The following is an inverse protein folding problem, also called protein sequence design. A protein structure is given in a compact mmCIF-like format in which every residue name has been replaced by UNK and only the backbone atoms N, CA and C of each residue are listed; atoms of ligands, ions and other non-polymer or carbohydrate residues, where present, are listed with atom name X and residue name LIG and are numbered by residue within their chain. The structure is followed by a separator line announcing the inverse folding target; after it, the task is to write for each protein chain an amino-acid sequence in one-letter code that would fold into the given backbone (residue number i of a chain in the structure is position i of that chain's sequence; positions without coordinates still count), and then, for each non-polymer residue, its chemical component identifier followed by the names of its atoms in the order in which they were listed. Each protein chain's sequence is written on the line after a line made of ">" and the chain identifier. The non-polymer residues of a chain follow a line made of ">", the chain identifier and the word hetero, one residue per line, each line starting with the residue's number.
data_IF_281846024202
#
_entry.id   IF_281846024202
#
_cell.length_a   1.000
_cell.length_b   1.000
_cell.length_c   1.000
_cell.angle_alpha   90.00
_cell.angle_beta   90.00
_cell.angle_gamma   90.00
#
_symmetry.space_group_name_H-M   'P 1'
#
loop_
_entity.id
_entity.type
_entity.pdbx_description
1 polymer ?
#
# COMPACT_ATOMS: atom_id res chain seq x y z
N UNK A 1 13.21 3.21 17.60
CA UNK A 1 11.90 2.98 17.05
C UNK A 1 11.51 1.43 17.05
N UNK A 2 10.05 1.56 17.49
CA UNK A 2 9.47 0.39 17.68
C UNK A 2 9.39 -0.70 16.48
N UNK A 3 9.47 -2.00 16.52
CA UNK A 3 9.28 -3.04 15.27
C UNK A 3 7.90 -2.47 14.68
N UNK A 4 7.15 -2.32 15.58
CA UNK A 4 5.77 -1.93 14.31
C UNK A 4 6.03 -0.58 13.58
N UNK A 5 6.29 0.18 14.99
CA UNK A 5 6.81 1.70 13.52
C UNK A 5 7.76 1.49 12.66
N UNK A 6 9.21 0.71 12.86
CA UNK A 6 10.04 0.03 11.52
C UNK A 6 8.83 -0.19 10.21
N UNK A 7 8.28 -0.94 10.76
CA UNK A 7 7.65 -2.09 9.37
C UNK A 7 6.15 -1.16 8.95
N UNK A 8 5.46 -0.19 9.91
CA UNK A 8 4.77 1.46 9.42
C UNK A 8 5.60 2.36 8.19
N UNK A 9 6.84 2.59 8.96
CA UNK A 9 7.63 3.43 7.90
C UNK A 9 8.20 3.05 6.63
N UNK A 10 8.58 1.67 6.60
CA UNK A 10 8.57 0.85 5.45
C UNK A 10 7.05 1.15 4.31
N UNK A 11 6.29 0.75 5.44
CA UNK A 11 5.07 0.45 4.58
C UNK A 11 4.85 1.99 3.71
N UNK A 12 5.09 3.00 4.81
CA UNK A 12 4.96 4.54 4.33
C UNK A 12 5.78 4.81 2.96
N UNK A 13 6.84 4.52 2.58
CA UNK A 13 7.80 4.40 2.01
C UNK A 13 7.10 3.67 0.77
N UNK A 14 7.14 2.81 0.97
CA UNK A 14 6.35 2.14 -0.45
C UNK A 14 5.38 2.41 -1.18
N UNK A 15 4.40 2.60 -0.10
CA UNK A 15 3.47 3.98 -0.85
C UNK A 15 3.94 5.15 -1.20
N UNK A 16 4.45 5.09 -0.92
CA UNK A 16 5.03 6.98 -1.63
C UNK A 16 5.69 7.03 -2.44
N UNK A 17 6.25 5.91 -2.71
CA UNK A 17 7.19 5.44 -4.21
C UNK A 17 6.31 4.94 -5.44
N UNK A 18 5.03 4.20 -4.94
CA UNK A 18 4.18 3.96 -5.93
C UNK A 18 3.90 4.26 -7.19
N UNK A 19 4.24 6.08 -7.17
CA UNK A 19 3.63 6.83 -8.14
C UNK A 19 4.72 7.02 -9.19
N UNK A 20 5.96 6.35 -8.45
CA UNK A 20 7.22 7.26 -9.67
C UNK A 20 6.95 5.86 -10.73
N UNK A 21 6.87 4.69 -11.17
CA UNK A 21 6.38 4.13 -12.32
C UNK A 21 5.71 4.81 -13.19
N UNK A 22 4.51 4.74 -12.26
CA UNK A 22 3.48 5.43 -13.61
C UNK A 22 3.46 6.87 -13.91
N UNK A 23 4.08 7.78 -13.78
CA UNK A 23 4.50 9.35 -13.73
C UNK A 23 5.50 8.71 -14.92
N UNK A 24 6.83 8.00 -14.55
CA UNK A 24 7.66 7.70 -16.07
C UNK A 24 7.14 7.11 -16.98
N UNK A 25 6.00 6.59 -16.87
CA UNK A 25 5.33 5.62 -18.07
C UNK A 25 4.35 6.78 -18.51
N UNK A 26 4.10 7.98 -17.94
CA UNK A 26 3.54 9.49 -18.56
C UNK A 26 4.45 9.92 -19.12
N UNK A 27 5.52 10.38 -18.51
CA UNK A 27 6.53 10.83 -19.56
C UNK A 27 7.17 10.92 -20.39
N UNK A 28 7.16 9.44 -20.73
CA UNK A 28 7.68 8.33 -21.82
C UNK A 28 6.04 8.76 -22.79
N UNK A 29 4.83 8.29 -22.55
CA UNK A 29 3.55 8.08 -23.24
C UNK A 29 3.26 10.22 -24.11
N UNK A 30 3.17 10.69 -22.92
CA UNK A 30 2.74 11.77 -23.36
C UNK A 30 4.26 12.74 -23.41
N UNK A 31 5.69 12.67 -23.43
CA UNK A 31 6.59 13.68 -23.07
C UNK A 31 6.77 14.39 -21.52
N UNK A 32 7.80 15.30 -21.57
CA UNK A 32 7.66 15.83 -20.16
C UNK A 32 6.70 16.85 -19.34
N UNK A 33 6.21 17.66 -21.13
CA UNK A 33 5.41 18.76 -20.94
C UNK A 33 4.13 18.12 -21.00
N UNK A 34 3.79 17.23 -21.17
CA UNK A 34 2.82 16.34 -21.06
C UNK A 34 2.54 16.02 -19.79
N UNK A 35 3.45 15.68 -19.04
CA UNK A 35 3.65 15.01 -17.74
C UNK A 35 3.15 15.89 -17.05
N UNK A 36 3.79 16.93 -16.91
CA UNK A 36 3.33 17.97 -15.91
C UNK A 36 1.86 18.78 -16.32
N UNK A 37 1.40 18.78 -17.41
CA UNK A 37 0.37 18.90 -17.83
C UNK A 37 -0.91 19.13 -17.56
N UNK A 38 -1.87 19.78 -16.51
CA UNK A 38 -3.22 19.35 -16.11
C UNK A 38 -3.69 17.76 -17.24
N UNK A 39 -4.49 17.34 -16.26
CA UNK A 39 -4.87 15.60 -17.44
C UNK A 39 -6.04 16.66 -17.70
N UNK A 40 -6.20 15.90 -19.44
CA UNK A 40 -7.18 16.15 -20.25
C UNK A 40 -7.96 15.10 -21.29
N UNK A 41 -8.83 15.39 -21.20
CA UNK A 41 -9.77 13.60 -21.63
C UNK A 41 -9.02 13.27 -23.52
N UNK A 42 -8.73 14.46 -24.22
CA UNK A 42 -7.44 13.93 -24.99
C UNK A 42 -6.61 13.32 -24.92
N UNK A 43 -5.99 13.06 -23.54
CA UNK A 43 -4.60 12.96 -23.47
C UNK A 43 -4.42 11.14 -24.20
N UNK A 44 -2.96 10.69 -24.91
CA UNK A 44 -2.48 9.71 -24.50
C UNK A 44 -2.80 8.62 -23.36
N UNK A 45 -3.41 7.31 -23.74
CA UNK A 45 -3.70 7.11 -22.96
C UNK A 45 -2.99 6.21 -22.51
N UNK A 46 -1.83 5.96 -20.92
CA UNK A 46 -1.02 5.37 -20.55
C UNK A 46 -0.78 4.26 -20.58
N UNK A 47 -0.02 3.34 -20.53
CA UNK A 47 0.08 1.97 -20.80
C UNK A 47 -0.87 1.01 -19.77
N UNK A 48 -1.18 -0.27 -20.43
CA UNK A 48 -2.76 -0.68 -19.35
C UNK A 48 -2.03 -1.09 -17.78
N UNK A 49 -0.76 -1.77 -17.94
CA UNK A 49 -0.11 -1.88 -16.32
C UNK A 49 0.26 -0.56 -15.21
N UNK A 50 0.33 0.78 -15.98
CA UNK A 50 0.08 1.97 -15.55
C UNK A 50 -1.04 2.46 -14.76
N UNK A 51 -2.17 2.36 -15.43
CA UNK A 51 -2.86 2.42 -15.30
C UNK A 51 -3.44 1.18 -14.19
N UNK A 52 -3.35 0.02 -13.96
CA UNK A 52 -3.91 -1.16 -13.23
C UNK A 52 -2.84 -0.54 -11.87
N UNK A 53 -1.37 -0.02 -12.15
CA UNK A 53 -0.99 0.54 -10.91
C UNK A 53 -1.14 1.54 -10.33
N UNK A 54 -1.92 2.81 -11.11
CA UNK A 54 -2.66 3.82 -10.43
C UNK A 54 -3.89 3.17 -9.29
N UNK A 55 -4.52 2.34 -9.97
CA UNK A 55 -5.55 1.79 -9.40
C UNK A 55 -5.25 0.90 -7.90
N UNK A 56 -3.68 0.42 -8.15
CA UNK A 56 -3.19 -0.09 -6.91
C UNK A 56 -2.45 0.58 -5.51
N UNK A 57 -2.31 1.74 -6.22
CA UNK A 57 -1.54 2.28 -5.30
C UNK A 57 -2.26 3.44 -4.62
N UNK A 58 -3.93 3.89 -5.38
CA UNK A 58 -5.19 4.46 -4.48
C UNK A 58 -5.57 3.47 -3.49
N UNK A 59 -5.66 2.30 -3.55
CA UNK A 59 -6.33 1.18 -2.70
C UNK A 59 -4.80 1.31 -1.72
N UNK A 60 -3.90 1.22 -1.73
CA UNK A 60 -2.99 1.23 -0.68
C UNK A 60 -2.70 2.52 0.10
N UNK A 61 -3.06 3.43 -0.73
CA UNK A 61 -3.42 4.70 0.17
C UNK A 61 -5.03 4.60 1.11
N UNK A 62 -5.19 4.30 0.34
CA UNK A 62 -7.08 3.91 1.43
C UNK A 62 -6.32 2.44 2.30
N UNK A 63 -5.70 2.10 2.30
CA UNK A 63 -5.84 0.82 3.89
C UNK A 63 -4.42 1.34 3.87
N UNK A 64 -3.69 2.44 4.28
CA UNK A 64 -2.72 3.20 4.70
C UNK A 64 -3.31 3.61 5.68
N UNK A 65 -4.48 4.68 5.49
CA UNK A 65 -5.32 5.25 6.46
C UNK A 65 -5.88 4.18 7.33
N UNK A 66 -6.24 3.22 7.51
CA UNK A 66 -6.66 2.16 8.29
C UNK A 66 -5.00 1.64 9.09
N UNK A 67 -4.22 0.99 8.48
CA UNK A 67 -3.01 0.80 9.15
C UNK A 67 -2.24 1.79 10.14
N UNK A 68 -2.31 2.78 9.63
CA UNK A 68 -1.50 3.79 10.27
C UNK A 68 -2.05 3.97 11.63
N UNK A 69 -2.86 4.45 11.83
CA UNK A 69 -3.91 4.65 13.07
C UNK A 69 -3.48 3.39 13.94
N UNK A 70 -3.89 1.91 13.55
CA UNK A 70 -3.75 1.00 14.50
C UNK A 70 -2.34 0.95 14.66
N UNK A 71 -1.38 0.84 14.44
CA UNK A 71 0.33 1.01 14.47
C UNK A 71 0.42 2.40 15.68
N UNK A 72 -0.23 3.66 15.15
CA UNK A 72 0.23 4.67 16.03
C UNK A 72 -0.67 4.36 17.42
N UNK A 73 -1.51 3.85 17.48
CA UNK A 73 -3.20 3.73 18.65
C UNK A 73 -1.86 2.65 19.77
N UNK A 74 -1.58 1.41 19.14
CA UNK A 74 -0.38 0.52 19.95
C UNK A 74 0.77 1.03 20.52
N UNK A 75 1.38 1.53 19.70
CA UNK A 75 2.58 2.45 20.07
C UNK A 75 2.26 3.44 21.18
N UNK A 76 1.17 4.18 21.22
CA UNK A 76 0.78 5.42 22.14
C UNK A 76 0.28 4.66 23.37
N UNK A 77 -0.38 3.42 23.52
CA UNK A 77 -0.48 3.00 24.68
C UNK A 77 0.71 2.10 24.93
N UNK A 78 1.76 2.01 24.27
CA UNK A 78 2.67 0.76 25.09
C UNK A 78 2.57 -0.40 24.82
N UNK A 79 1.65 -1.16 23.81
CA UNK A 79 1.41 -2.20 23.80
C UNK A 79 2.08 -3.02 22.21
N UNK A 80 3.15 -3.48 22.74
CA UNK A 80 3.74 -4.66 21.60
C UNK A 80 3.91 -6.07 22.34
N UNK A 81 3.62 -6.72 21.49
CA UNK A 81 3.62 -8.35 21.22
C UNK A 81 4.45 -8.89 20.20
N UNK A 82 4.82 -10.03 20.03
CA UNK A 82 5.27 -11.04 18.99
C UNK A 82 4.39 -10.56 17.80
N UNK A 83 2.79 -11.03 17.89
CA UNK A 83 1.91 -10.76 17.10
C UNK A 83 1.20 -9.71 16.28
N UNK A 84 1.82 -8.53 17.13
CA UNK A 84 1.72 -6.88 16.51
C UNK A 84 2.84 -6.56 15.55
N UNK A 85 4.09 -7.23 16.02
CA UNK A 85 5.29 -7.27 15.00
C UNK A 85 4.98 -8.31 13.63
N UNK A 86 4.68 -9.68 14.19
CA UNK A 86 4.04 -9.95 12.91
C UNK A 86 2.96 -9.87 11.87
N UNK A 87 2.12 -9.10 12.77
CA UNK A 87 0.79 -8.73 12.10
C UNK A 87 1.74 -7.08 11.07
N UNK A 88 2.35 -6.50 11.60
CA UNK A 88 2.92 -5.34 10.43
C UNK A 88 3.53 -6.05 9.51
N UNK A 89 4.79 -6.51 10.04
CA UNK A 89 5.68 -7.63 8.57
C UNK A 89 4.40 -8.13 7.84
N UNK A 90 3.54 -8.99 8.10
CA UNK A 90 2.58 -9.52 7.01
C UNK A 90 1.86 -8.99 6.19
N UNK A 91 1.74 -7.58 6.80
CA UNK A 91 0.78 -6.57 6.19
C UNK A 91 1.72 -6.09 5.02
N UNK A 92 2.82 -5.41 5.36
CA UNK A 92 3.74 -4.78 4.67
C UNK A 92 4.19 -5.79 2.94
N UNK A 93 4.59 -7.40 3.14
CA UNK A 93 4.81 -8.08 2.22
C UNK A 93 3.57 -8.05 1.69
N UNK A 94 2.34 -8.30 1.91
CA UNK A 94 0.89 -8.63 1.59
C UNK A 94 0.98 -7.62 0.66
N UNK A 95 0.78 -6.30 0.93
CA UNK A 95 1.02 -5.11 0.04
C UNK A 95 2.11 -4.80 -0.94
N UNK A 96 3.18 -5.17 -0.64
CA UNK A 96 4.29 -5.40 -1.26
C UNK A 96 3.65 -6.40 -2.64
N UNK A 97 3.15 -7.43 -2.07
CA UNK A 97 2.89 -9.02 -3.44
C UNK A 97 1.60 -8.27 -3.90
N UNK A 98 0.59 -7.43 -3.15
CA UNK A 98 -0.51 -7.30 -3.77
C UNK A 98 -0.24 -6.01 -5.30
N UNK A 99 0.26 -5.28 -4.70
CA UNK A 99 0.91 -4.03 -5.79
C UNK A 99 1.74 -4.56 -7.29
N UNK A 100 2.64 -5.93 -6.96
CA UNK A 100 3.35 -6.47 -7.89
C UNK A 100 2.33 -7.20 -8.92
N UNK A 101 1.49 -8.11 -8.30
CA UNK A 101 0.57 -8.45 -8.85
C UNK A 101 -0.73 -7.76 -9.37
N UNK A 102 -1.49 -6.95 -8.92
CA UNK A 102 -2.37 -6.18 -9.52
C UNK A 102 -1.21 -5.17 -10.98
N UNK A 103 -0.37 -4.74 -10.60
CA UNK A 103 0.32 -4.17 -11.87
C UNK A 103 0.43 -5.39 -13.07
N UNK A 104 0.65 -6.11 -12.85
CA UNK A 104 0.65 -7.55 -13.94
C UNK A 104 -0.67 -7.66 -14.33
N UNK A 105 -1.84 -7.63 -13.46
CA UNK A 105 -2.73 -7.64 -14.25
C UNK A 105 -3.19 -8.96 -14.02
N UNK A 106 -2.79 -10.13 -12.85
CA UNK A 106 -3.11 -11.37 -12.44
C UNK A 106 -4.16 -11.34 -11.56
N UNK A 107 -5.78 -12.08 -12.32
CA UNK A 107 -6.78 -11.64 -11.44
C UNK A 107 -6.35 -13.28 -10.04
N UNK A 108 -7.64 -12.99 -8.93
CA UNK A 108 -7.66 -14.03 -7.56
C UNK A 108 -6.52 -13.75 -7.04
N UNK A 109 -5.12 -13.48 -7.25
CA UNK A 109 -4.31 -13.29 -6.46
C UNK A 109 -3.89 -11.80 -6.21
N UNK A 110 -4.79 -10.46 -6.58
CA UNK A 110 -4.63 -9.54 -6.02
C UNK A 110 -6.03 -9.80 -5.14
N UNK A 111 -6.65 -10.40 -4.67
CA UNK A 111 -7.75 -10.49 -3.69
C UNK A 111 -7.33 -11.44 -2.89
N UNK A 112 -6.40 -12.59 -2.16
CA UNK A 112 -5.48 -13.14 -1.26
C UNK A 112 -4.70 -12.65 -1.42
N UNK A 113 -3.76 -11.22 -1.51
CA UNK A 113 -2.82 -10.74 -1.24
C UNK A 113 -3.79 -9.89 -0.28
N UNK A 114 -4.69 -9.24 -0.47
CA UNK A 114 -5.59 -8.05 -0.24
C UNK A 114 -6.17 -8.77 0.97
N UNK A 115 -6.89 -9.78 1.19
CA UNK A 115 -7.17 -10.10 2.14
C UNK A 115 -6.61 -10.89 3.25
N UNK A 116 -5.03 -11.06 3.13
CA UNK A 116 -3.92 -10.67 4.31
C UNK A 116 -3.41 -9.74 5.11
N UNK A 117 -3.57 -8.98 3.87
CA UNK A 117 -3.06 -7.67 4.25
C UNK A 117 -4.51 -6.82 5.31
N UNK A 118 -5.75 -7.28 4.93
CA UNK A 118 -6.82 -7.28 5.93
C UNK A 118 -6.38 -7.94 7.43
N UNK A 119 -6.34 -9.39 7.57
CA UNK A 119 -6.26 -10.14 8.44
C UNK A 119 -5.08 -9.30 9.30
N UNK A 120 -4.18 -8.72 8.68
CA UNK A 120 -3.11 -8.57 10.05
C UNK A 120 -3.69 -6.80 10.28
N UNK A 121 -4.65 -6.30 9.93
CA UNK A 121 -5.05 -5.29 10.31
C UNK A 121 -6.10 -5.19 11.02
N UNK A 122 -6.89 -6.82 11.38
CA UNK A 122 -7.95 -7.25 12.24
C UNK A 122 -7.14 -7.79 13.57
N UNK A 123 -5.64 -7.78 13.72
CA UNK A 123 -5.13 -8.43 14.40
C UNK A 123 -4.69 -7.65 15.18
N UNK A 124 -4.22 -6.37 14.58
CA UNK A 124 -3.93 -5.27 15.13
C UNK A 124 -4.64 -4.84 16.04
N UNK A 125 -6.10 -4.40 15.33
CA UNK A 125 -7.37 -4.34 16.20
C UNK A 125 -7.95 -4.90 16.91
N UNK A 126 -7.45 -6.73 17.14
CA UNK A 126 -8.14 -7.04 18.12
C UNK A 126 -6.86 -6.60 19.43
N UNK A 127 -5.68 -7.03 19.20
CA UNK A 127 -4.56 -6.48 20.11
C UNK A 127 -4.96 -4.97 21.01
N UNK A 128 -5.35 -4.10 20.19
CA UNK A 128 -5.42 -2.85 20.69
C UNK A 128 -6.56 -2.83 22.18
N UNK A 129 -7.72 -4.04 21.75
CA UNK A 129 -8.57 -4.30 22.73
C UNK A 129 -8.09 -5.64 24.06
N UNK A 130 -6.80 -5.61 23.72
CA UNK A 130 -6.29 -6.62 24.77
C UNK A 130 -6.80 -8.11 24.40
N UNK A 131 -7.50 -8.92 23.42
CA UNK A 131 -8.34 -10.03 23.59
C UNK A 131 -7.28 -11.29 23.41
N UNK A 132 -6.10 -10.77 22.90
CA UNK A 132 -4.64 -11.64 23.18
C UNK A 132 -3.25 -11.20 24.00
#
# INVERSE_FOLDING_TARGET
>A
MTRELFWLTLTVILTGLLWVPYVLNRCQVRGLGGAMANPSRNDKPQTEWANRLMFAHDNAVENLVIFAPLVLILNAIDYSTKWTVLACAVYFWARLAHVLVYAMGVPVLRTLTFTIGFLAQAVLALAIFKIF
#
